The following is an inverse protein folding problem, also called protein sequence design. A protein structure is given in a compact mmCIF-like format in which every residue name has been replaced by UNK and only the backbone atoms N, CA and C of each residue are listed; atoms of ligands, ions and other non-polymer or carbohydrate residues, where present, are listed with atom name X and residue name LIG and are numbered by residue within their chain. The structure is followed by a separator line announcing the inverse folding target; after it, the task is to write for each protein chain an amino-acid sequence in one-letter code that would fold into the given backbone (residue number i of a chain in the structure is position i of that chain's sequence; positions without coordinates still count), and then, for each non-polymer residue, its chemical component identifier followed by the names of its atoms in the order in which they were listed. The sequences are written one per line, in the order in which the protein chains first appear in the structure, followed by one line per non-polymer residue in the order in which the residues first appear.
data_IF_339105198387
#
_entry.id   IF_339105198387
#
_cell.length_a   1.000
_cell.length_b   1.000
_cell.length_c   1.000
_cell.angle_alpha   90.00
_cell.angle_beta   90.00
_cell.angle_gamma   90.00
#
_symmetry.space_group_name_H-M   'P 1'
#
loop_
_entity.id
_entity.type
_entity.pdbx_description
1 polymer ?
#
# COMPACT_ATOMS: atom_id res chain seq x y z
N UNK A 1 -31.08 32.03 10.51
CA UNK A 1 -30.53 31.48 9.72
C UNK A 1 -29.34 31.41 8.65
N UNK A 2 -29.14 32.11 8.28
CA UNK A 2 -27.60 32.02 7.80
C UNK A 2 -26.58 31.95 8.10
N UNK A 3 -26.20 31.69 9.91
CA UNK A 3 -25.03 31.32 10.75
C UNK A 3 -25.14 29.93 10.13
N UNK A 4 -26.22 28.84 10.57
CA UNK A 4 -26.37 27.65 10.80
C UNK A 4 -26.38 27.26 9.13
N UNK A 5 -26.55 28.38 8.04
CA UNK A 5 -26.59 27.57 6.56
C UNK A 5 -24.81 27.86 6.16
N UNK A 6 -24.15 28.78 7.02
CA UNK A 6 -22.82 29.04 6.72
C UNK A 6 -22.17 27.70 7.40
N UNK A 7 -22.84 27.29 8.62
CA UNK A 7 -21.73 26.58 9.31
C UNK A 7 -21.86 25.21 8.87
N UNK A 8 -23.26 24.39 8.02
CA UNK A 8 -23.30 23.76 7.31
C UNK A 8 -22.64 23.76 6.01
N UNK A 9 -22.35 24.64 5.13
CA UNK A 9 -21.88 25.17 4.19
C UNK A 9 -20.04 24.23 4.36
N UNK A 10 -19.40 25.12 5.82
CA UNK A 10 -18.23 24.67 5.89
C UNK A 10 -18.08 23.67 6.36
N UNK A 11 -18.71 22.51 7.35
CA UNK A 11 -19.22 21.71 7.53
C UNK A 11 -18.76 20.55 6.42
N UNK A 12 -19.80 20.49 5.17
CA UNK A 12 -19.90 19.93 3.83
C UNK A 12 -18.42 19.70 2.81
N UNK A 13 -18.31 20.88 3.21
CA UNK A 13 -16.92 21.21 2.16
C UNK A 13 -15.42 20.38 3.16
N UNK A 14 -15.59 21.02 4.35
CA UNK A 14 -14.34 20.02 5.00
C UNK A 14 -14.96 18.51 4.76
N UNK A 15 -15.60 17.99 5.27
CA UNK A 15 -16.12 16.57 4.72
C UNK A 15 -15.36 16.14 3.27
N UNK A 16 -16.20 16.67 2.03
CA UNK A 16 -15.68 16.55 1.00
C UNK A 16 -14.66 16.32 0.56
N UNK A 17 -13.74 17.24 1.08
CA UNK A 17 -12.23 16.85 0.96
C UNK A 17 -11.40 15.96 1.16
N UNK A 18 -12.08 15.35 2.37
CA UNK A 18 -11.50 14.03 2.43
C UNK A 18 -11.68 12.72 2.16
N UNK A 19 -13.12 12.97 1.50
CA UNK A 19 -13.24 11.41 0.65
C UNK A 19 -11.96 11.48 -0.62
N UNK A 20 -11.87 12.46 -0.96
CA UNK A 20 -10.74 12.25 -2.12
C UNK A 20 -9.61 11.20 -1.85
N UNK A 21 -9.05 11.04 -0.54
CA UNK A 21 -7.88 10.81 -0.29
C UNK A 21 -8.04 9.24 -0.32
N UNK A 22 -8.89 7.94 -0.42
CA UNK A 22 -8.97 6.65 -0.97
C UNK A 22 -8.02 5.84 -1.94
N UNK A 23 -6.54 6.01 -1.44
CA UNK A 23 -5.85 5.76 -2.33
C UNK A 23 -6.32 3.75 -2.49
N UNK A 24 -6.53 3.58 -3.88
CA UNK A 24 -6.75 2.23 -4.29
C UNK A 24 -5.48 1.44 -3.83
N UNK A 25 -5.41 0.30 -2.76
CA UNK A 25 -4.54 -0.28 -2.57
C UNK A 25 -4.53 -1.46 -3.57
N UNK A 26 -3.99 -2.11 -4.11
CA UNK A 26 -3.83 -2.46 -5.19
C UNK A 26 -2.69 -3.52 -5.10
N UNK A 27 -2.66 -4.80 -4.89
CA UNK A 27 -1.86 -6.06 -4.56
C UNK A 27 -2.27 -7.47 -5.55
N UNK A 28 -1.29 -8.18 -5.68
CA UNK A 28 -1.05 -9.43 -6.42
C UNK A 28 -1.28 -10.06 -4.98
N UNK A 29 -1.65 -11.56 -4.97
CA UNK A 29 -2.37 -12.44 -4.56
C UNK A 29 -0.92 -13.92 -4.92
N UNK A 30 0.06 -13.96 -3.63
CA UNK A 30 0.32 -15.49 -3.81
C UNK A 30 -0.16 -15.71 -2.70
N UNK A 31 0.35 -17.69 -3.20
CA UNK A 31 -0.27 -18.30 -2.16
C UNK A 31 1.12 -19.48 -2.39
N UNK A 32 1.36 -20.22 -1.42
CA UNK A 32 2.27 -21.11 -0.55
C UNK A 32 1.46 -22.70 -0.40
N UNK A 33 1.59 -23.41 -0.28
CA UNK A 33 1.44 -24.76 0.55
C UNK A 33 2.60 -24.98 1.88
N UNK A 34 1.74 -25.26 2.36
CA UNK A 34 3.09 -26.14 3.87
C UNK A 34 3.11 -26.91 3.75
N UNK A 35 4.28 -27.45 4.20
CA UNK A 35 4.40 -28.92 4.89
C UNK A 35 3.37 -29.65 5.18
N UNK A 36 2.40 -29.53 6.16
CA UNK A 36 1.37 -29.88 6.84
C UNK A 36 -0.11 -29.51 5.97
N UNK A 37 0.19 -29.13 4.76
CA UNK A 37 -1.02 -28.83 3.60
C UNK A 37 -1.85 -27.44 3.81
N UNK A 38 -1.02 -26.83 5.03
CA UNK A 38 -1.79 -26.06 5.56
C UNK A 38 -1.36 -24.33 3.81
N UNK A 39 -2.56 -23.69 3.56
CA UNK A 39 -2.32 -22.99 2.62
C UNK A 39 -2.26 -21.31 3.16
N UNK A 40 -1.12 -20.98 2.91
CA UNK A 40 -1.53 -19.36 2.82
C UNK A 40 -1.26 -18.56 1.95
N UNK A 41 -2.30 -17.40 2.04
CA UNK A 41 -2.09 -16.51 1.47
C UNK A 41 -1.27 -15.42 1.82
N UNK A 42 -0.82 -14.28 0.35
CA UNK A 42 -0.08 -12.87 0.93
C UNK A 42 0.09 -12.03 -0.06
N UNK A 43 -0.15 -10.61 0.17
CA UNK A 43 0.31 -10.03 -0.80
C UNK A 43 1.35 -9.70 -1.10
N UNK A 44 2.58 -10.25 -0.22
CA UNK A 44 4.30 -10.12 -0.76
C UNK A 44 4.67 -11.63 -0.42
N UNK A 45 5.36 -11.92 -1.43
CA UNK A 45 6.62 -13.20 -0.61
C UNK A 45 7.05 -12.88 0.57
N UNK A 46 6.75 -13.74 1.29
CA UNK A 46 7.73 -13.53 2.74
C UNK A 46 8.46 -14.41 2.74
N UNK A 47 9.04 -15.35 1.83
CA UNK A 47 9.81 -16.11 2.12
C UNK A 47 9.60 -17.30 0.93
N UNK A 48 10.73 -18.22 0.33
CA UNK A 48 10.55 -18.82 -0.74
C UNK A 48 9.48 -19.75 -0.79
N UNK A 49 9.08 -20.29 -1.88
CA UNK A 49 7.62 -21.29 -2.28
C UNK A 49 6.54 -20.88 -2.46
N UNK A 50 6.09 -19.25 -3.03
CA UNK A 50 5.20 -18.54 -2.79
C UNK A 50 4.88 -18.50 -4.12
N UNK A 51 4.13 -18.87 -5.00
CA UNK A 51 3.71 -18.67 -6.04
C UNK A 51 2.41 -17.56 -6.76
N UNK A 52 2.04 -17.12 -7.69
CA UNK A 52 1.19 -15.97 -8.16
C UNK A 52 -0.10 -16.92 -8.81
N UNK A 53 -0.95 -16.39 -7.22
CA UNK A 53 -2.25 -17.07 -7.04
C UNK A 53 -3.45 -16.06 -8.18
N UNK A 54 -3.31 -14.80 -7.60
CA UNK A 54 -3.96 -13.88 -8.48
C UNK A 54 -4.00 -12.92 -8.96
N UNK A 55 -3.68 -12.57 -9.92
CA UNK A 55 -2.99 -10.99 -10.47
C UNK A 55 -4.26 -10.11 -10.35
N UNK A 56 -4.10 -9.12 -9.70
CA UNK A 56 -5.29 -7.72 -9.94
C UNK A 56 -4.70 -7.26 -10.95
N UNK A 57 -6.20 -6.78 -11.47
CA UNK A 57 -6.43 -6.30 -13.02
C UNK A 57 -5.79 -4.56 -12.91
N UNK A 58 -4.51 -4.46 -13.17
CA UNK A 58 -3.97 -3.16 -13.25
C UNK A 58 -4.28 -2.50 -14.48
N UNK A 59 -5.21 -1.01 -14.44
CA UNK A 59 -5.25 -0.31 -15.42
C UNK A 59 -3.73 0.10 -16.20
N UNK A 60 -3.93 0.08 -17.74
CA UNK A 60 -2.84 -0.03 -18.15
C UNK A 60 -1.86 1.18 -18.45
N UNK A 61 -2.16 2.30 -17.26
CA UNK A 61 -1.30 3.27 -16.81
C UNK A 61 -0.86 3.34 -15.61
N UNK A 62 -0.96 2.42 -14.74
CA UNK A 62 -0.65 1.96 -13.12
C UNK A 62 0.97 1.69 -13.72
N UNK A 63 1.59 1.65 -14.36
CA UNK A 63 2.91 1.26 -14.44
C UNK A 63 4.24 2.20 -14.85
N UNK A 64 3.61 3.14 -15.06
CA UNK A 64 4.91 4.51 -15.61
C UNK A 64 5.51 5.38 -14.32
N UNK A 65 5.13 4.73 -13.22
CA UNK A 65 5.98 5.82 -12.00
C UNK A 65 6.32 4.80 -10.63
N UNK A 66 6.37 4.18 -10.79
CA UNK A 66 7.09 3.23 -9.70
C UNK A 66 8.87 3.68 -9.70
N UNK A 67 8.67 4.43 -9.10
CA UNK A 67 10.33 5.02 -8.87
C UNK A 67 10.62 4.65 -7.57
N UNK A 68 11.87 3.66 -8.06
CA UNK A 68 12.94 3.33 -6.53
C UNK A 68 12.95 4.48 -5.74
N UNK A 69 12.87 5.47 -6.70
CA UNK A 69 13.33 6.64 -5.51
C UNK A 69 12.10 6.80 -3.72
N UNK A 70 10.80 6.30 -4.42
CA UNK A 70 10.06 6.64 -3.04
C UNK A 70 10.20 5.51 -1.95
N UNK A 71 11.10 4.28 -2.27
CA UNK A 71 10.78 3.74 -1.41
C UNK A 71 13.09 3.85 -0.83
N UNK A 72 13.52 4.13 -1.11
CA UNK A 72 14.65 4.72 -0.77
C UNK A 72 14.70 5.30 -0.13
N UNK A 73 14.19 6.38 0.01
CA UNK A 73 13.82 7.41 1.45
C UNK A 73 13.29 6.59 2.57
N UNK A 74 12.27 5.48 2.27
CA UNK A 74 11.35 4.52 3.50
C UNK A 74 12.39 3.81 4.18
N UNK A 75 13.55 3.17 3.22
CA UNK A 75 15.09 2.28 3.57
C UNK A 75 16.12 2.88 4.03
N UNK A 76 16.27 4.26 3.91
CA UNK A 76 17.08 4.92 4.37
C UNK A 76 16.54 5.29 5.96
N UNK A 77 14.97 5.99 6.31
CA UNK A 77 14.77 6.14 7.69
C UNK A 77 14.57 5.16 8.26
N UNK A 78 14.12 3.72 7.69
CA UNK A 78 14.18 2.74 9.10
C UNK A 78 15.53 2.23 9.33
N UNK A 79 16.80 2.02 8.02
CA UNK A 79 17.86 1.84 8.09
C UNK A 79 18.92 2.51 9.47
N UNK A 80 18.33 4.05 9.71
CA UNK A 80 18.52 4.69 10.63
C UNK A 80 17.71 4.70 12.02
N UNK A 81 17.04 4.31 11.76
CA UNK A 81 15.77 4.16 13.29
C UNK A 81 16.33 2.50 13.83
N UNK A 82 16.51 1.96 12.62
CA UNK A 82 16.64 0.42 13.97
C UNK A 82 18.32 -0.13 13.45
N UNK A 83 19.24 0.61 13.08
CA UNK A 83 20.03 0.83 12.91
C UNK A 83 21.13 -0.47 12.42
N UNK A 84 20.57 -1.41 11.19
CA UNK A 84 20.75 -2.32 10.42
C UNK A 84 20.82 -1.99 8.57
N UNK A 85 21.66 -2.37 7.62
CA UNK A 85 22.47 -2.26 6.83
C UNK A 85 21.13 -2.29 6.20
N UNK A 86 20.98 -1.02 5.12
CA UNK A 86 19.61 -1.02 4.26
C UNK A 86 19.59 -2.23 3.02
N UNK A 87 20.77 -3.00 2.86
CA UNK A 87 20.27 -4.33 2.29
C UNK A 87 19.97 -5.53 3.04
N UNK A 88 19.77 -5.21 3.95
CA UNK A 88 18.92 -5.86 5.02
C UNK A 88 17.28 -5.19 5.54
N UNK A 89 16.86 -3.91 4.45
CA UNK A 89 15.69 -3.77 4.17
C UNK A 89 14.91 -3.80 3.00
N UNK A 90 13.42 -4.18 2.79
CA UNK A 90 12.78 -4.27 1.92
C UNK A 90 11.44 -3.39 2.11
N UNK A 91 10.90 -2.39 0.87
CA UNK A 91 10.20 -1.93 0.95
C UNK A 91 9.59 -1.81 -0.18
#
# INVERSE_FOLDING_TARGET
MNLFIFLLAVFISGFAINLNDTKIVSADIYMRVGENGTIYFSNVPVSNGYELYMRTKRKKNDIKNYSNVAYSKIIIEASKKYKVSRNLIEA
#
